data_IF_447273532257
#
_entry.id   IF_447273532257
#
_cell.length_a   1.000
_cell.length_b   1.000
_cell.length_c   1.000
_cell.angle_alpha   90.00
_cell.angle_beta   90.00
_cell.angle_gamma   90.00
#
_symmetry.space_group_name_H-M   'P 1'
#
loop_
_entity.id
_entity.type
_entity.pdbx_description
1 polymer ?
#
# COMPACT_ATOMS: atom_id res chain seq x y z
N UNK A 1 36.48 0.44 -11.59
CA UNK A 1 36.92 0.40 -10.58
C UNK A 1 35.27 0.70 -10.27
N UNK A 2 34.73 -0.53 -9.09
CA UNK A 2 33.33 0.01 -8.61
C UNK A 2 33.74 0.42 -7.50
N UNK A 3 33.05 1.83 -6.58
CA UNK A 3 33.42 2.15 -5.87
C UNK A 3 32.09 1.63 -4.90
N UNK A 4 32.69 0.46 -3.99
CA UNK A 4 31.47 -0.43 -3.62
C UNK A 4 31.12 -0.10 -1.90
N UNK A 5 31.22 0.82 -1.93
CA UNK A 5 30.97 1.50 -0.52
C UNK A 5 29.18 1.97 -0.30
N UNK A 6 29.01 2.13 -1.33
CA UNK A 6 26.94 2.57 -1.19
C UNK A 6 26.71 1.09 -0.56
N UNK A 7 26.56 0.93 0.54
CA UNK A 7 25.72 -0.02 0.83
C UNK A 7 24.28 0.42 0.70
N UNK A 8 23.58 -0.58 0.78
CA UNK A 8 22.35 -0.35 0.13
C UNK A 8 21.61 -0.27 1.37
N UNK A 9 20.67 1.19 1.35
CA UNK A 9 19.91 1.51 2.60
C UNK A 9 18.15 0.91 2.19
N UNK A 10 17.79 0.81 3.52
CA UNK A 10 16.05 1.01 3.43
C UNK A 10 15.74 1.74 2.83
N UNK A 11 14.76 0.98 1.73
CA UNK A 11 13.99 2.09 1.27
C UNK A 11 12.37 2.02 1.36
N UNK A 12 11.79 3.40 1.85
CA UNK A 12 10.43 3.73 2.24
C UNK A 12 9.39 4.02 1.07
N UNK A 13 8.70 3.20 0.79
CA UNK A 13 7.69 3.37 -0.02
C UNK A 13 6.61 3.81 1.02
N UNK A 14 5.46 4.83 0.21
CA UNK A 14 4.49 5.56 0.97
C UNK A 14 3.12 5.29 0.35
N UNK A 15 2.43 4.82 0.58
CA UNK A 15 0.74 4.44 0.06
C UNK A 15 0.02 5.02 0.58
N UNK A 16 -0.79 5.55 0.65
CA UNK A 16 -2.22 6.08 0.54
C UNK A 16 -3.42 5.41 0.74
N UNK A 17 -4.05 4.86 1.63
CA UNK A 17 -5.20 3.90 1.34
C UNK A 17 -6.52 4.65 1.53
N UNK A 18 -7.35 4.58 0.89
CA UNK A 18 -8.78 5.33 0.34
C UNK A 18 -9.56 3.73 0.58
N UNK A 19 -10.43 4.12 0.91
CA UNK A 19 -11.68 3.60 1.10
C UNK A 19 -12.89 3.53 0.05
N UNK A 20 -13.01 2.61 -0.52
CA UNK A 20 -13.81 2.84 -1.42
C UNK A 20 -15.02 2.70 -0.86
N UNK A 21 -16.27 3.22 -1.15
CA UNK A 21 -17.92 2.83 -1.18
C UNK A 21 -18.52 2.77 -1.71
N UNK A 22 -18.78 1.16 -2.35
CA UNK A 22 -19.98 1.26 -3.76
C UNK A 22 -20.90 1.35 -2.95
N UNK A 23 -21.49 2.98 -3.37
CA UNK A 23 -22.31 3.27 -2.99
C UNK A 23 -22.71 4.38 -3.98
N UNK A 24 -21.94 5.29 -4.81
CA UNK A 24 -21.76 6.01 -6.13
C UNK A 24 -21.34 6.26 -7.49
N UNK A 25 -21.42 4.62 -7.70
CA UNK A 25 -21.83 4.27 -9.21
C UNK A 25 -23.17 4.02 -9.55
N UNK A 26 -24.02 4.53 -9.29
CA UNK A 26 -25.31 4.63 -10.07
C UNK A 26 -26.10 6.01 -10.07
N UNK A 27 -26.28 6.23 -11.05
CA UNK A 27 -26.81 7.21 -11.87
C UNK A 27 -26.51 7.62 -13.56
N UNK A 28 -26.89 6.86 -14.35
CA UNK A 28 -28.26 7.20 -15.38
C UNK A 28 -27.94 7.79 -16.23
N UNK A 29 -27.31 7.60 -17.62
CA UNK A 29 -28.09 7.76 -18.64
C UNK A 29 -28.62 6.43 -19.57
N UNK A 30 -29.82 6.59 -19.28
CA UNK A 30 -30.56 5.45 -19.94
C UNK A 30 -31.09 5.93 -21.03
N UNK A 31 -31.07 5.60 -22.62
CA UNK A 31 -32.20 5.29 -23.62
C UNK A 31 -31.32 4.43 -24.48
N UNK A 32 -31.88 3.68 -24.93
CA UNK A 32 -32.36 2.62 -25.82
C UNK A 32 -32.24 3.14 -27.37
N UNK A 33 -31.90 2.13 -28.40
CA UNK A 33 -33.13 0.78 -28.88
C UNK A 33 -32.07 -0.25 -29.89
N UNK A 34 -33.18 -1.67 -29.81
CA UNK A 34 -32.86 -2.61 -30.71
C UNK A 34 -32.20 -3.08 -31.46
N UNK A 35 -32.23 -3.94 -31.26
CA UNK A 35 -32.00 -5.41 -32.23
C UNK A 35 -31.19 -5.69 -33.35
N UNK A 36 -30.67 -7.05 -33.49
CA UNK A 36 -30.29 -8.13 -34.12
C UNK A 36 -29.30 -9.22 -33.88
N UNK A 37 -30.14 -10.25 -33.75
CA UNK A 37 -29.36 -11.59 -34.00
C UNK A 37 -28.40 -11.83 -34.50
N UNK A 38 -27.69 -12.85 -34.46
CA UNK A 38 -27.05 -13.94 -34.85
C UNK A 38 -26.18 -15.11 -34.34
N UNK A 39 -26.17 -16.34 -34.19
CA UNK A 39 -25.49 -17.59 -34.03
C UNK A 39 -24.21 -18.10 -34.06
N UNK A 40 -23.59 -18.55 -33.06
CA UNK A 40 -22.48 -19.31 -33.23
C UNK A 40 -21.08 -19.56 -32.61
N UNK A 41 -21.00 -20.47 -31.73
CA UNK A 41 -19.44 -20.82 -31.38
C UNK A 41 -18.57 -20.64 -31.40
N UNK A 42 -17.38 -20.33 -30.68
CA UNK A 42 -16.16 -21.56 -29.94
C UNK A 42 -15.58 -20.87 -28.80
N UNK A 43 -14.97 -21.93 -28.16
CA UNK A 43 -14.30 -21.59 -27.19
C UNK A 43 -12.75 -20.92 -27.09
N UNK A 44 -12.76 -20.56 -25.61
CA UNK A 44 -11.20 -20.68 -25.22
C UNK A 44 -11.56 -20.18 -23.61
N UNK A 45 -10.70 -21.20 -23.19
CA UNK A 45 -10.27 -21.18 -21.62
C UNK A 45 -9.66 -20.01 -20.94
N UNK A 46 -10.42 -19.88 -19.82
CA UNK A 46 -9.40 -18.68 -18.75
C UNK A 46 -9.94 -19.36 -17.44
N UNK A 47 -9.49 -20.05 -17.30
CA UNK A 47 -8.93 -20.06 -14.92
C UNK A 47 -8.65 -19.13 -14.94
N UNK A 48 -8.85 -18.54 -13.74
CA UNK A 48 -7.98 -18.64 -12.65
C UNK A 48 -8.65 -19.49 -11.77
N UNK A 49 -8.28 -20.75 -11.09
CA UNK A 49 -8.74 -21.15 -9.79
C UNK A 49 -7.66 -19.77 -8.46
N UNK A 50 -8.52 -19.28 -7.71
CA UNK A 50 -8.11 -19.40 -5.95
C UNK A 50 -9.56 -19.13 -5.43
N UNK A 51 -9.90 -19.67 -5.20
CA UNK A 51 -10.12 -20.00 -3.31
C UNK A 51 -10.99 -19.34 -2.79
N UNK A 52 -12.05 -20.23 -2.44
CA UNK A 52 -13.38 -19.49 -1.27
C UNK A 52 -12.77 -19.84 0.06
N UNK A 53 -12.78 -18.95 0.23
CA UNK A 53 -13.22 -18.46 2.13
C UNK A 53 -13.97 -17.84 2.49
N UNK A 54 -15.18 -18.21 2.27
CA UNK A 54 -16.11 -16.78 2.87
C UNK A 54 -16.29 -17.14 4.47
N UNK A 55 -15.87 -16.05 5.18
CA UNK A 55 -16.49 -15.89 6.87
C UNK A 55 -16.71 -14.94 6.71
N UNK A 56 -17.94 -14.54 6.98
CA UNK A 56 -19.06 -12.84 7.05
C UNK A 56 -18.56 -12.31 7.96
N UNK A 57 -18.28 -10.88 7.86
CA UNK A 57 -19.16 -9.88 8.29
C UNK A 57 -18.79 -8.43 8.28
N UNK A 58 -19.63 -7.69 8.00
CA UNK A 58 -19.27 -6.31 7.28
C UNK A 58 -19.12 -5.91 6.28
N UNK A 59 -20.09 -5.15 5.50
CA UNK A 59 -19.74 -4.27 4.07
C UNK A 59 -18.16 -4.00 3.87
N UNK A 60 -17.74 -4.49 3.68
CA UNK A 60 -16.16 -4.13 3.54
C UNK A 60 -16.26 -3.44 1.95
N UNK A 61 -15.70 -2.30 2.96
CA UNK A 61 -15.89 -1.28 1.68
C UNK A 61 -14.03 -1.56 1.20
N UNK A 62 -13.80 -1.27 -0.28
CA UNK A 62 -13.14 -1.79 -1.22
C UNK A 62 -11.56 -1.10 -0.64
N UNK A 63 -10.68 -1.00 -0.39
CA UNK A 63 -9.92 -0.49 0.20
C UNK A 63 -8.19 -0.54 -1.25
N UNK A 64 -8.39 1.05 -1.75
CA UNK A 64 -7.33 1.11 -2.64
C UNK A 64 -6.00 1.79 -2.14
N UNK A 65 -5.00 1.84 -2.68
CA UNK A 65 -3.82 2.08 -2.21
C UNK A 65 -2.88 3.09 -3.31
N UNK A 66 -2.55 3.90 -3.53
CA UNK A 66 -2.11 4.95 -4.24
C UNK A 66 -0.83 5.18 -3.87
N UNK A 67 0.18 5.42 -4.73
CA UNK A 67 1.50 5.74 -4.29
C UNK A 67 1.76 7.24 -4.31
N UNK A 68 2.60 7.21 -3.29
CA UNK A 68 3.06 8.62 -3.18
C UNK A 68 4.43 9.46 -3.02
N UNK A 69 5.03 8.05 -2.60
CA UNK A 69 6.39 8.86 -2.69
C UNK A 69 7.36 7.59 -2.26
N UNK A 70 8.87 7.73 -2.27
CA UNK A 70 9.70 6.32 -1.82
C UNK A 70 10.86 8.08 -1.37
N UNK A 71 10.88 7.23 0.11
CA UNK A 71 12.75 7.75 0.44
C UNK A 71 13.46 6.58 0.94
N UNK A 72 14.57 6.85 0.82
CA UNK A 72 15.87 6.18 1.67
C UNK A 72 15.60 6.51 3.08
N UNK A 73 15.49 5.75 3.95
CA UNK A 73 16.09 5.54 4.48
C UNK A 73 17.36 5.18 5.66
N UNK A 74 17.89 6.71 6.60
CA UNK A 74 19.73 6.22 7.03
C UNK A 74 20.25 4.95 7.20
N UNK A 75 19.56 3.70 7.11
CA UNK A 75 20.07 2.79 7.80
C UNK A 75 20.14 1.36 7.08
N UNK A 76 21.31 0.87 7.12
CA UNK A 76 21.94 -0.40 6.08
C UNK A 76 21.55 -1.15 6.38
N UNK A 77 21.14 -1.97 5.45
CA UNK A 77 20.56 -3.64 5.02
C UNK A 77 21.09 -4.26 5.58
N UNK A 78 21.02 -5.26 6.04
CA UNK A 78 22.02 -6.48 6.86
C UNK A 78 21.45 -6.93 8.20
N UNK A 79 21.81 -8.13 8.32
CA UNK A 79 21.50 -8.50 9.71
C UNK A 79 22.06 -7.74 10.72
N UNK A 80 23.67 -7.13 10.54
CA UNK A 80 24.65 -6.62 11.20
C UNK A 80 23.68 -5.41 11.90
N UNK A 81 23.14 -4.97 10.94
CA UNK A 81 22.10 -3.43 11.46
C UNK A 81 21.11 -3.55 11.44
N UNK A 82 20.35 -4.70 11.90
CA UNK A 82 18.86 -4.56 12.51
C UNK A 82 18.55 -4.00 13.67
N UNK A 83 19.54 -3.85 14.66
CA UNK A 83 19.64 -3.24 16.03
C UNK A 83 19.49 -1.88 15.95
N UNK A 84 20.23 -1.58 14.77
CA UNK A 84 19.95 0.40 14.43
C UNK A 84 18.49 0.31 13.54
N UNK A 85 18.13 -0.12 12.67
CA UNK A 85 17.04 -0.51 12.31
C UNK A 85 15.78 -0.28 13.47
N UNK A 86 16.01 -1.46 14.52
CA UNK A 86 15.09 -1.76 15.43
C UNK A 86 14.84 -0.53 16.17
N UNK A 87 15.91 0.62 16.58
CA UNK A 87 16.60 1.43 17.45
C UNK A 87 15.65 2.92 16.43
N UNK A 88 15.77 3.29 15.11
CA UNK A 88 14.94 3.99 14.35
C UNK A 88 13.68 3.80 14.42
N UNK A 89 12.97 2.59 14.25
CA UNK A 89 11.75 2.43 14.44
C UNK A 89 11.00 2.29 15.53
N UNK A 90 12.08 2.36 16.73
CA UNK A 90 11.39 2.47 17.88
C UNK A 90 10.88 4.46 18.02
N UNK A 91 11.92 4.90 17.83
CA UNK A 91 11.59 6.22 17.59
C UNK A 91 10.58 6.61 16.78
N UNK A 92 10.65 6.01 15.35
CA UNK A 92 9.41 6.52 14.52
C UNK A 92 8.34 5.54 14.78
N UNK A 93 7.97 5.03 16.00
CA UNK A 93 6.71 4.12 16.27
C UNK A 93 6.15 5.54 17.37
N UNK A 94 7.10 5.75 18.35
CA UNK A 94 7.18 6.68 19.40
C UNK A 94 6.28 8.39 18.83
N UNK A 95 7.06 8.45 17.90
CA UNK A 95 6.41 10.12 17.54
C UNK A 95 5.84 10.05 16.40
N UNK A 96 5.77 9.10 15.86
CA UNK A 96 4.64 9.00 14.24
C UNK A 96 3.43 7.91 14.18
N UNK A 97 3.84 6.68 15.04
CA UNK A 97 2.99 5.89 14.56
C UNK A 97 1.67 5.37 16.09
N UNK A 98 2.32 5.72 17.34
CA UNK A 98 1.18 5.44 18.48
C UNK A 98 0.92 7.30 18.33
N UNK A 99 0.86 8.38 18.11
CA UNK A 99 0.30 9.70 18.10
C UNK A 99 -1.23 9.17 17.03
N UNK A 100 -0.46 8.40 15.83
CA UNK A 100 -1.33 8.23 14.52
C UNK A 100 -1.64 6.68 14.31
N UNK A 101 -2.07 5.90 15.29
CA UNK A 101 -2.31 4.86 15.64
C UNK A 101 -3.71 3.78 15.11
N UNK A 102 -4.38 3.01 14.32
CA UNK A 102 -5.36 2.86 13.41
C UNK A 102 -5.51 3.94 12.22
N UNK A 103 -4.51 4.88 11.99
CA UNK A 103 -4.38 5.69 10.52
C UNK A 103 -2.89 5.25 9.76
N UNK A 104 -2.26 4.35 10.27
CA UNK A 104 -1.02 4.45 10.12
C UNK A 104 -0.76 2.59 10.45
N UNK A 105 -0.51 2.30 9.26
CA UNK A 105 0.25 0.76 8.84
C UNK A 105 1.60 0.75 8.66
N UNK A 106 2.39 -0.37 8.77
CA UNK A 106 3.81 -0.51 8.02
C UNK A 106 3.92 -1.97 8.34
N UNK A 107 4.79 -2.27 6.94
CA UNK A 107 5.06 -3.16 6.92
C UNK A 107 7.00 -3.63 6.85
N UNK A 108 7.29 -4.05 7.29
CA UNK A 108 9.35 -4.06 7.33
C UNK A 108 9.65 -5.49 6.81
N UNK A 109 10.58 -5.89 5.34
CA UNK A 109 10.94 -6.93 4.81
C UNK A 109 12.84 -6.62 5.19
N UNK A 110 13.29 -8.09 5.24
CA UNK A 110 14.52 -8.20 5.34
C UNK A 110 15.61 -7.57 4.54
N UNK A 111 15.11 -7.61 3.13
CA UNK A 111 15.04 -7.08 1.68
C UNK A 111 15.85 -5.73 1.75
N UNK A 112 15.78 -5.14 2.66
CA UNK A 112 15.43 -3.44 2.27
C UNK A 112 14.21 -2.74 2.65
N UNK A 113 13.15 -3.26 2.04
CA UNK A 113 11.76 -2.31 2.22
C UNK A 113 11.02 -2.26 3.09
N UNK A 114 10.87 -1.26 3.19
CA UNK A 114 9.23 -0.65 4.29
C UNK A 114 8.16 -0.27 3.25
N UNK A 115 6.87 -0.87 3.68
CA UNK A 115 5.76 0.03 2.79
C UNK A 115 5.05 0.43 4.08
N UNK A 116 4.90 1.88 4.45
CA UNK A 116 3.94 2.48 4.95
C UNK A 116 3.03 2.76 4.55
N UNK A 117 1.79 2.35 5.37
CA UNK A 117 0.55 2.89 4.32
C UNK A 117 -0.19 3.71 5.25
N UNK A 118 -0.57 4.59 4.93
CA UNK A 118 -1.22 5.90 5.88
C UNK A 118 -3.09 5.85 4.39
N UNK A 119 -3.55 6.05 6.10
CA UNK A 119 -5.24 6.56 5.87
C UNK A 119 -5.58 8.04 5.03
N UNK A 120 -5.92 7.82 3.80
CA UNK A 120 -6.22 9.21 3.25
C UNK A 120 -6.74 10.26 4.49
N UNK A 121 -7.64 9.74 5.30
CA UNK A 121 -8.41 11.13 6.51
C UNK A 121 -6.67 11.80 7.19
N UNK A 122 -5.67 11.55 7.18
CA UNK A 122 -4.34 11.77 8.05
C UNK A 122 -2.86 11.77 6.94
N UNK A 123 -3.46 12.17 5.46
CA UNK A 123 -2.52 12.79 4.51
C UNK A 123 -1.11 13.57 4.71
N UNK A 124 -1.93 14.43 5.72
CA UNK A 124 -0.57 14.86 6.10
C UNK A 124 0.74 14.51 7.24
N UNK A 125 0.36 12.99 7.46
CA UNK A 125 1.66 12.17 8.39
C UNK A 125 2.58 12.08 7.11
N UNK A 126 2.34 11.84 5.32
CA UNK A 126 2.97 11.81 4.44
C UNK A 126 4.55 12.63 4.83
N UNK A 127 4.48 14.30 4.53
CA UNK A 127 4.90 15.26 5.14
C UNK A 127 6.21 15.17 6.47
N UNK A 128 5.77 14.69 7.92
CA UNK A 128 5.80 14.07 8.93
C UNK A 128 6.55 12.93 8.86
N UNK A 129 6.51 11.98 8.48
CA UNK A 129 7.13 10.87 7.96
C UNK A 129 8.50 11.41 7.11
N UNK A 130 8.17 11.91 6.09
CA UNK A 130 9.03 12.19 5.11
C UNK A 130 10.38 13.15 5.77
N UNK A 131 9.83 14.06 6.65
CA UNK A 131 10.64 14.84 7.62
C UNK A 131 11.49 13.91 8.27
N UNK A 132 11.08 13.21 8.81
CA UNK A 132 11.58 12.11 9.57
C UNK A 132 12.78 11.30 9.12
N UNK A 133 12.37 11.02 8.08
CA UNK A 133 13.21 9.67 7.11
C UNK A 133 14.53 10.68 6.91
N UNK A 134 14.29 11.79 6.40
CA UNK A 134 15.22 12.43 5.90
C UNK A 134 16.30 13.31 6.97
N UNK A 135 15.66 13.07 8.23
CA UNK A 135 16.49 13.63 9.71
C UNK A 135 18.03 13.00 9.93
#
# INVERSE_FOLDING_TARGET
MSNSNDKPLYQMLILLEHSVDEASSSSKSAETNAKKENTAEATTENTPASDATQENEAAGSIKQHEYVDEISVPVCVGEEHMEELNSWFDKFDEKICIPNEGYIKYEITSDGLIVLLIDESRASLVDEVTQFAKA
#
